data_IF_520935013654
#
_entry.id   IF_520935013654
#
_cell.length_a   1.000
_cell.length_b   1.000
_cell.length_c   1.000
_cell.angle_alpha   90.00
_cell.angle_beta   90.00
_cell.angle_gamma   90.00
#
_symmetry.space_group_name_H-M   'P 1'
#
loop_
_entity.id
_entity.type
_entity.pdbx_description
1 polymer ?
#
# COMPACT_ATOMS: atom_id res chain seq x y z
N UNK A 1 0.17 -7.79 -1.57
CA UNK A 1 1.14 -6.73 -1.17
C UNK A 1 2.71 -6.31 -1.52
N UNK A 2 3.34 -7.80 -0.72
CA UNK A 2 4.58 -7.85 -0.61
C UNK A 2 5.55 -7.79 -1.41
N UNK A 3 4.67 -8.09 -2.95
CA UNK A 3 5.19 -8.16 -4.27
C UNK A 3 5.30 -7.19 -4.78
N UNK A 4 4.89 -6.60 -4.73
CA UNK A 4 4.61 -4.86 -5.27
C UNK A 4 5.95 -4.15 -3.77
N UNK A 5 5.87 -4.32 -2.77
CA UNK A 5 6.59 -3.60 -2.21
C UNK A 5 8.48 -4.71 -2.08
N UNK A 6 8.41 -5.32 -2.40
CA UNK A 6 9.73 -6.32 -2.76
C UNK A 6 10.11 -5.26 -4.40
N UNK A 7 9.04 -4.93 -5.48
CA UNK A 7 9.28 -4.52 -6.60
C UNK A 7 9.93 -3.42 -6.35
N UNK A 8 9.20 -2.34 -5.72
CA UNK A 8 9.10 -1.39 -5.53
C UNK A 8 11.14 -0.68 -4.61
N UNK A 9 11.28 -1.55 -3.84
CA UNK A 9 12.34 -1.82 -2.85
C UNK A 9 13.74 -2.25 -4.17
N UNK A 10 13.79 -3.03 -4.74
CA UNK A 10 14.51 -3.53 -6.18
C UNK A 10 14.82 -2.10 -6.66
N UNK A 11 13.62 -1.31 -7.34
CA UNK A 11 13.68 -0.28 -7.75
C UNK A 11 14.98 1.01 -6.69
N UNK A 12 14.70 0.73 -5.76
CA UNK A 12 15.76 1.33 -4.69
C UNK A 12 15.20 2.42 -3.53
N UNK A 13 13.58 1.77 -3.44
CA UNK A 13 13.29 2.32 -2.21
C UNK A 13 13.73 1.53 -1.21
N UNK A 14 13.77 2.48 0.01
CA UNK A 14 13.18 1.69 1.50
C UNK A 14 11.80 1.56 1.73
N UNK A 15 11.65 0.25 2.74
CA UNK A 15 10.12 -0.02 3.06
C UNK A 15 9.57 1.11 3.57
N UNK A 16 9.77 2.32 4.08
CA UNK A 16 9.06 3.07 4.35
C UNK A 16 8.47 4.12 2.92
N UNK A 17 9.39 4.34 2.32
CA UNK A 17 8.93 4.55 0.95
C UNK A 17 8.19 4.06 0.20
N UNK A 18 7.93 2.71 0.12
CA UNK A 18 7.84 1.77 -0.77
C UNK A 18 6.11 1.50 -0.11
N UNK A 19 5.95 1.69 1.43
CA UNK A 19 4.98 1.50 1.80
C UNK A 19 3.89 3.10 1.55
N UNK A 20 4.49 4.35 1.55
CA UNK A 20 4.01 5.58 1.37
C UNK A 20 3.70 5.82 -0.01
N UNK A 21 4.83 5.27 -1.28
CA UNK A 21 4.30 5.03 -2.54
C UNK A 21 3.04 4.52 -2.72
N UNK A 22 3.00 2.89 -2.33
CA UNK A 22 1.82 2.31 -2.00
C UNK A 22 0.52 3.66 -1.60
N UNK A 23 0.20 3.85 -0.70
CA UNK A 23 -0.52 4.66 -0.06
C UNK A 23 -0.74 6.08 -0.65
N UNK A 24 -0.04 7.19 -1.52
CA UNK A 24 -0.29 7.75 -2.31
C UNK A 24 -1.11 7.12 -3.48
N UNK A 25 -0.99 6.17 -4.08
CA UNK A 25 -1.61 5.05 -5.37
C UNK A 25 -3.11 4.81 -4.86
N UNK A 26 -3.06 4.51 -3.40
CA UNK A 26 -4.25 4.66 -3.46
C UNK A 26 -5.75 5.50 -3.75
N UNK A 27 -4.49 6.72 -2.56
CA UNK A 27 -5.75 8.00 -2.81
C UNK A 27 -5.51 8.62 -3.95
N UNK A 28 -5.00 8.42 -4.78
CA UNK A 28 -4.62 8.81 -5.86
C UNK A 28 -5.93 7.87 -7.15
N UNK A 29 -6.37 6.73 -6.73
CA UNK A 29 -7.27 5.45 -7.41
C UNK A 29 -8.19 6.35 -6.79
N UNK A 30 -8.76 6.39 -5.28
CA UNK A 30 -9.67 6.89 -4.64
C UNK A 30 -10.34 8.23 -5.61
N UNK A 31 -9.35 8.94 -5.60
CA UNK A 31 -10.28 10.57 -6.18
C UNK A 31 -9.87 10.54 -7.50
N UNK A 32 -9.51 9.68 -8.44
CA UNK A 32 -9.85 9.57 -9.54
C UNK A 32 -11.13 8.53 -9.59
N UNK A 33 -11.32 7.75 -9.32
CA UNK A 33 -12.56 6.84 -9.15
C UNK A 33 -13.21 6.36 -8.08
N UNK A 34 -13.94 7.58 -7.44
CA UNK A 34 -14.94 7.75 -5.76
C UNK A 34 -15.76 6.32 -5.97
N UNK A 35 -16.37 6.45 -7.08
CA UNK A 35 -17.73 5.44 -7.38
C UNK A 35 -17.02 3.68 -6.82
N UNK A 36 -15.33 3.70 -6.86
CA UNK A 36 -15.31 2.33 -6.46
C UNK A 36 -14.55 2.21 -5.25
N UNK A 37 -14.14 3.48 -4.94
CA UNK A 37 -13.26 3.56 -3.50
C UNK A 37 -13.25 2.96 -2.42
N UNK A 38 -14.82 2.69 -1.92
CA UNK A 38 -15.09 1.71 -0.76
C UNK A 38 -14.79 -0.22 -1.52
N UNK A 39 -14.29 0.16 -2.86
CA UNK A 39 -13.56 -1.38 -3.44
C UNK A 39 -12.53 -1.36 -3.43
N UNK A 40 -11.40 0.06 -3.77
CA UNK A 40 -10.13 -0.02 -3.43
C UNK A 40 -10.03 -0.31 -2.07
N UNK A 41 -10.94 0.55 -0.96
CA UNK A 41 -10.06 0.19 0.80
C UNK A 41 -10.03 -1.21 0.72
N UNK A 42 -11.14 -1.91 0.35
CA UNK A 42 -11.52 -3.44 1.02
C UNK A 42 -10.29 -4.43 0.21
N UNK A 43 -9.74 -3.87 -0.94
CA UNK A 43 -8.37 -4.41 -1.89
C UNK A 43 -6.84 -4.26 -0.96
N UNK A 44 -6.82 -3.15 -0.36
CA UNK A 44 -5.89 -2.69 -0.20
C UNK A 44 -5.70 -3.24 1.63
N UNK A 45 -7.02 -3.12 2.19
CA UNK A 45 -7.19 -3.94 3.94
C UNK A 45 -7.04 -5.16 3.57
N UNK A 46 -7.36 -5.84 2.31
CA UNK A 46 -7.28 -7.47 2.04
C UNK A 46 -5.99 -7.93 2.40
N UNK A 47 -5.23 -7.36 1.48
CA UNK A 47 -3.55 -7.18 0.76
C UNK A 47 -2.34 -6.84 1.09
N UNK A 48 -2.68 -6.08 2.34
CA UNK A 48 -1.78 -5.51 2.75
C UNK A 48 -1.29 -6.09 3.84
N UNK A 49 0.36 -6.12 3.84
CA UNK A 49 1.11 -6.88 4.86
C UNK A 49 0.72 -6.29 6.34
N UNK A 50 0.13 -7.51 6.82
CA UNK A 50 -0.59 -7.48 8.50
C UNK A 50 0.54 -6.80 9.24
N UNK A 51 0.92 -5.49 9.13
CA UNK A 51 1.67 -5.76 10.55
C UNK A 51 1.32 -6.32 12.05
N UNK A 52 1.43 -7.61 12.14
CA UNK A 52 1.86 -8.44 12.88
C UNK A 52 2.80 -7.77 13.73
N UNK A 53 2.31 -6.96 14.72
CA UNK A 53 3.35 -5.97 16.16
C UNK A 53 4.43 -5.47 16.30
N UNK A 54 5.34 -5.34 14.96
CA UNK A 54 6.96 -5.23 15.09
C UNK A 54 6.80 -3.67 14.95
N UNK A 55 6.21 -2.67 15.38
CA UNK A 55 6.70 -1.20 15.57
C UNK A 55 6.34 -1.03 17.10
N UNK A 56 6.44 -1.83 18.01
CA UNK A 56 6.40 -1.45 18.78
C UNK A 56 7.21 -2.40 20.30
N UNK A 57 8.77 -2.69 19.45
CA UNK A 57 9.60 -2.97 20.71
C UNK A 57 11.01 -2.66 20.11
#
# INVERSE_FOLDING_TARGET
MQELIDQLKAEGLTDKQALRAIEIVKNFAKSKFPLFGGAIEKVFEKYSPKQDDDFLD
#
